data_IF_816558390338
#
_entry.id   IF_816558390338
#
_cell.length_a   1.000
_cell.length_b   1.000
_cell.length_c   1.000
_cell.angle_alpha   90.00
_cell.angle_beta   90.00
_cell.angle_gamma   90.00
#
_symmetry.space_group_name_H-M   'P 1'
#
loop_
_entity.id
_entity.type
_entity.pdbx_description
1 polymer ?
#
# COMPACT_ATOMS: atom_id res chain seq x y z
N UNK A 1 -15.88 84.84 11.80
CA UNK A 1 -16.18 84.45 10.31
C UNK A 1 -14.97 83.22 9.98
N UNK A 2 -16.01 81.88 9.80
CA UNK A 2 -15.33 81.07 9.49
C UNK A 2 -14.22 80.96 8.84
N UNK A 3 -12.97 80.16 9.11
CA UNK A 3 -11.90 79.87 8.59
C UNK A 3 -11.07 78.44 8.58
N UNK A 4 -11.68 77.63 7.84
CA UNK A 4 -11.48 76.11 8.32
C UNK A 4 -10.35 75.55 7.61
N UNK A 5 -9.75 74.81 8.90
CA UNK A 5 -8.60 73.92 8.61
C UNK A 5 -9.01 72.35 8.20
N UNK A 6 -8.42 72.09 6.83
CA UNK A 6 -8.47 70.81 6.35
C UNK A 6 -7.76 70.13 7.13
N UNK A 7 -7.81 69.00 7.88
CA UNK A 7 -6.76 68.08 8.08
C UNK A 7 -7.40 66.55 6.76
N UNK A 8 -6.30 66.63 6.23
CA UNK A 8 -6.79 65.11 5.18
C UNK A 8 -5.96 64.18 6.15
N UNK A 9 -6.58 63.23 6.64
CA UNK A 9 -6.56 62.26 6.93
C UNK A 9 -6.27 60.91 6.17
N UNK A 10 -5.28 60.82 5.75
CA UNK A 10 -4.93 59.54 4.24
C UNK A 10 -5.20 58.36 5.47
N UNK A 11 -6.33 57.44 5.13
CA UNK A 11 -6.85 56.32 5.63
C UNK A 11 -5.52 55.18 4.88
N UNK A 12 -4.68 54.88 5.00
CA UNK A 12 -3.71 54.01 4.65
C UNK A 12 -4.31 52.28 5.14
N UNK A 13 -5.46 52.12 4.25
CA UNK A 13 -6.19 50.89 4.02
C UNK A 13 -5.03 49.62 4.09
N UNK A 14 -4.44 49.08 4.91
CA UNK A 14 -3.43 48.04 4.85
C UNK A 14 -4.35 46.65 4.08
N UNK A 15 -4.21 46.60 2.83
CA UNK A 15 -4.44 45.38 2.47
C UNK A 15 -3.28 44.03 2.71
N UNK A 16 -4.13 43.36 4.11
CA UNK A 16 -3.35 42.19 4.81
C UNK A 16 -3.97 41.43 3.46
N UNK A 17 -2.92 40.63 2.70
CA UNK A 17 -3.13 39.03 2.34
C UNK A 17 -4.17 38.42 3.04
N UNK A 18 -4.81 38.09 2.59
CA UNK A 18 -5.57 36.71 2.98
C UNK A 18 -5.23 35.76 2.73
N UNK A 19 -3.84 35.23 3.45
CA UNK A 19 -3.64 33.92 3.17
C UNK A 19 -4.60 33.06 3.83
N UNK A 20 -5.38 32.87 2.51
CA UNK A 20 -5.89 31.63 2.46
C UNK A 20 -5.13 30.33 3.40
N UNK A 21 -5.43 29.59 4.51
CA UNK A 21 -5.21 28.71 4.92
C UNK A 21 -5.57 27.23 4.05
N UNK A 22 -4.94 26.33 3.29
CA UNK A 22 -5.44 25.32 2.73
C UNK A 22 -5.33 24.63 3.67
N UNK A 23 -6.62 23.60 4.42
CA UNK A 23 -6.51 22.72 5.64
C UNK A 23 -6.03 21.84 4.99
N UNK A 24 -5.56 20.81 6.13
CA UNK A 24 -4.51 19.85 5.92
C UNK A 24 -5.35 18.26 5.42
N UNK A 25 -4.84 17.96 4.60
CA UNK A 25 -5.84 16.49 3.95
C UNK A 25 -5.68 15.68 4.98
N UNK A 26 -4.21 15.17 4.83
CA UNK A 26 -3.19 14.20 5.39
C UNK A 26 -1.92 14.34 4.90
N UNK A 27 -1.06 12.62 5.41
CA UNK A 27 0.34 12.98 5.15
C UNK A 27 0.76 12.02 4.45
N UNK A 28 1.69 11.76 3.69
CA UNK A 28 2.65 10.59 2.80
C UNK A 28 2.88 9.66 4.41
N UNK A 29 2.33 8.97 3.98
CA UNK A 29 3.00 7.28 5.16
C UNK A 29 4.25 6.75 4.24
N UNK A 30 3.97 6.48 3.09
CA UNK A 30 5.48 5.50 2.84
C UNK A 30 5.25 6.27 1.21
N UNK A 31 6.61 5.42 0.59
CA UNK A 31 6.56 6.12 -0.60
C UNK A 31 7.70 4.58 -1.02
N UNK A 32 7.32 4.14 -1.86
CA UNK A 32 7.88 3.20 -2.49
C UNK A 32 8.65 3.50 -4.15
N UNK A 33 9.93 3.55 -4.10
CA UNK A 33 10.77 3.28 -5.46
C UNK A 33 11.00 5.51 -5.59
N UNK A 34 11.58 4.97 -6.50
CA UNK A 34 12.07 6.97 -7.04
C UNK A 34 10.80 7.67 -7.57
N UNK A 35 11.27 8.98 -7.50
CA UNK A 35 10.51 9.95 -8.67
C UNK A 35 8.53 10.06 -8.11
N UNK A 36 8.26 10.82 -6.78
CA UNK A 36 6.56 11.00 -6.82
C UNK A 36 7.08 12.59 -6.35
N UNK A 37 5.68 13.27 -6.78
CA UNK A 37 5.86 14.92 -6.20
C UNK A 37 4.25 15.48 -6.27
N UNK A 38 4.85 16.22 -5.22
CA UNK A 38 3.11 17.37 -4.80
C UNK A 38 3.49 18.47 -5.95
N UNK A 39 2.40 18.65 -6.45
CA UNK A 39 2.09 20.54 -7.19
C UNK A 39 1.05 21.28 -6.36
N UNK A 40 1.12 22.40 -6.05
CA UNK A 40 0.51 23.08 -4.71
C UNK A 40 -0.81 23.70 -5.83
N UNK A 41 -2.06 22.99 -6.27
CA UNK A 41 -2.75 23.86 -7.62
C UNK A 41 -1.59 23.61 -8.30
N UNK A 42 -2.48 24.32 -9.52
CA UNK A 42 -2.05 24.07 -11.26
C UNK A 42 -0.49 24.64 -11.50
N UNK A 43 -0.55 25.92 -10.74
CA UNK A 43 0.73 26.61 -11.30
C UNK A 43 2.07 26.67 -10.22
N UNK A 44 2.02 26.07 -9.36
CA UNK A 44 3.19 25.69 -8.21
C UNK A 44 4.26 24.99 -9.30
N UNK A 45 5.69 25.40 -8.80
CA UNK A 45 6.26 24.16 -9.56
C UNK A 45 6.18 23.03 -8.72
N UNK A 46 6.06 21.92 -9.48
CA UNK A 46 6.40 20.27 -8.33
C UNK A 46 7.43 20.37 -7.82
N UNK A 47 6.99 19.73 -6.24
CA UNK A 47 8.32 19.49 -5.54
C UNK A 47 8.46 17.64 -5.20
N UNK A 48 9.39 17.13 -4.93
CA UNK A 48 9.43 16.14 -4.54
C UNK A 48 8.52 15.27 -3.27
N UNK A 49 8.22 14.42 -3.27
CA UNK A 49 7.38 13.71 -2.09
C UNK A 49 8.48 13.45 -1.06
N UNK A 50 8.05 13.50 -0.45
CA UNK A 50 8.94 12.86 1.01
C UNK A 50 7.88 12.22 2.27
N UNK A 51 8.17 11.11 2.74
CA UNK A 51 7.35 10.60 3.90
C UNK A 51 7.30 11.61 5.01
N UNK A 52 5.81 11.38 5.70
CA UNK A 52 5.84 12.57 6.31
C UNK A 52 5.46 13.66 6.20
N UNK A 53 5.40 14.62 4.89
CA UNK A 53 4.91 15.52 4.23
C UNK A 53 3.36 15.16 4.23
N UNK A 54 3.05 16.73 4.69
CA UNK A 54 1.28 16.82 4.31
C UNK A 54 1.02 17.34 3.18
N UNK A 55 -0.09 16.56 3.13
CA UNK A 55 -0.90 16.54 1.56
C UNK A 55 -2.52 18.28 2.20
N UNK A 56 -2.54 18.47 0.85
CA UNK A 56 -3.67 19.50 1.45
C UNK A 56 -4.86 19.33 0.24
N UNK A 57 -6.09 20.41 0.57
CA UNK A 57 -6.78 20.27 -0.48
C UNK A 57 -6.03 21.77 -2.26
N UNK A 58 -6.38 21.20 -2.52
CA UNK A 58 -5.87 21.52 -3.85
C UNK A 58 -4.65 20.83 -4.50
N UNK A 59 -4.01 20.14 -3.68
CA UNK A 59 -2.68 19.75 -4.26
C UNK A 59 -3.15 18.54 -5.25
N UNK A 60 -1.99 18.74 -5.91
CA UNK A 60 -1.84 17.20 -7.40
C UNK A 60 -0.55 16.18 -6.77
N UNK A 61 -1.08 15.09 -7.03
CA UNK A 61 0.09 14.16 -6.55
C UNK A 61 0.13 13.03 -7.82
N UNK A 62 1.63 13.75 -8.42
CA UNK A 62 2.21 12.41 -8.98
C UNK A 62 3.14 11.75 -9.10
N UNK A 63 2.86 10.39 -9.12
CA UNK A 63 3.59 9.13 -9.36
C UNK A 63 4.31 8.67 -10.70
N UNK A 64 5.46 8.23 -11.07
CA UNK A 64 6.39 7.98 -11.94
C UNK A 64 6.51 6.80 -11.41
N UNK A 65 7.61 6.12 -11.23
CA UNK A 65 7.83 4.82 -10.65
C UNK A 65 7.80 4.29 -9.36
N UNK A 66 7.02 5.12 -8.58
CA UNK A 66 6.99 5.04 -7.49
C UNK A 66 5.16 4.47 -6.88
N UNK A 67 4.67 4.03 -5.62
CA UNK A 67 3.92 4.08 -5.30
C UNK A 67 4.08 4.65 -3.80
N UNK A 68 3.40 5.20 -3.98
CA UNK A 68 2.75 6.26 -2.93
C UNK A 68 1.40 6.20 -1.78
N UNK A 69 1.56 5.52 -0.34
CA UNK A 69 0.57 5.68 0.24
C UNK A 69 -0.26 6.84 0.89
N UNK A 70 -1.09 7.57 0.98
CA UNK A 70 -1.13 8.31 1.80
C UNK A 70 -2.47 8.52 3.26
N UNK A 71 -2.35 8.81 3.92
CA UNK A 71 -3.16 8.30 5.61
C UNK A 71 -3.38 9.79 5.57
N UNK A 72 -5.35 9.92 5.59
CA UNK A 72 -5.53 11.21 5.48
C UNK A 72 -6.31 11.57 6.73
N UNK A 73 -6.72 12.68 7.19
CA UNK A 73 -6.91 12.84 8.66
C UNK A 73 -8.08 12.59 9.47
N UNK A 74 -8.80 11.71 8.42
CA UNK A 74 -10.48 10.76 8.84
C UNK A 74 -10.28 9.18 9.08
N UNK A 75 -8.50 9.27 9.16
CA UNK A 75 -7.89 7.77 8.75
C UNK A 75 -8.49 6.89 7.42
N UNK A 76 -8.78 7.64 6.46
CA UNK A 76 -8.88 7.19 5.09
C UNK A 76 -7.33 7.12 4.35
N UNK A 77 -7.12 5.68 4.10
CA UNK A 77 -6.24 5.29 3.55
C UNK A 77 -6.31 5.55 1.52
N UNK A 78 -5.17 5.91 1.16
CA UNK A 78 -4.77 6.03 -0.43
C UNK A 78 -3.79 5.36 -0.76
N UNK A 79 -3.84 4.66 -1.80
CA UNK A 79 -2.38 3.81 -2.57
C UNK A 79 -2.50 4.47 -4.21
N UNK A 80 -1.29 5.17 -3.95
CA UNK A 80 -1.63 5.26 -5.77
C UNK A 80 -0.20 4.85 -6.18
N UNK A 81 -0.13 3.68 -7.16
CA UNK A 81 0.38 3.16 -8.32
C UNK A 81 1.01 3.80 -9.01
N UNK A 82 2.05 3.46 -9.67
CA UNK A 82 3.10 3.72 -10.62
C UNK A 82 1.94 4.41 -12.30
N UNK A 83 2.74 5.76 -12.32
CA UNK A 83 2.28 6.35 -13.26
C UNK A 83 0.82 6.82 -13.10
N UNK A 84 0.41 7.48 -11.72
CA UNK A 84 -0.67 7.99 -11.50
C UNK A 84 -0.75 9.48 -11.36
N UNK A 85 -2.08 10.01 -11.36
CA UNK A 85 -2.07 11.57 -10.84
C UNK A 85 -3.79 11.62 -10.33
N UNK A 86 -3.21 12.08 -9.09
CA UNK A 86 -4.30 12.47 -7.94
C UNK A 86 -5.00 14.18 -7.54
N UNK A 87 -5.90 14.76 -7.45
CA UNK A 87 -5.88 15.22 -7.56
C UNK A 87 -6.70 15.57 -6.40
N UNK A 88 -6.54 16.13 -5.23
CA UNK A 88 -7.28 16.66 -4.17
C UNK A 88 -8.10 17.78 -3.81
N UNK A 89 -9.68 17.73 -4.48
CA UNK A 89 -10.28 18.51 -4.96
C UNK A 89 -10.95 19.30 -3.28
N UNK A 90 -11.50 18.67 -2.82
CA UNK A 90 -11.71 18.94 -1.25
C UNK A 90 -11.48 17.79 0.31
N UNK A 91 -11.06 18.15 0.87
CA UNK A 91 -11.42 17.29 2.16
C UNK A 91 -10.99 18.01 3.55
N UNK A 92 -12.44 18.25 4.24
CA UNK A 92 -12.86 18.91 4.99
C UNK A 92 -14.15 17.76 6.03
N UNK A 93 -13.60 18.36 6.98
CA UNK A 93 -14.51 18.13 8.31
C UNK A 93 -15.44 19.13 9.08
N UNK A 94 -16.33 18.99 9.64
CA UNK A 94 -17.43 20.34 10.36
C UNK A 94 -18.53 20.19 8.93
N UNK A 95 -19.44 21.76 9.50
CA UNK A 95 -20.18 22.38 9.10
C UNK A 95 -20.63 21.97 7.57
N UNK A 96 -20.02 22.00 6.90
CA UNK A 96 -19.86 21.07 5.61
C UNK A 96 -19.04 20.18 5.05
N UNK A 97 -18.94 19.21 5.09
CA UNK A 97 -18.34 17.84 5.36
C UNK A 97 -17.67 17.66 3.77
N UNK A 98 -16.52 17.09 3.49
CA UNK A 98 -16.39 16.95 1.38
C UNK A 98 -15.17 16.16 2.01
N UNK A 99 -15.06 15.37 1.17
CA UNK A 99 -14.09 14.29 0.22
C UNK A 99 -14.41 14.28 -0.74
N UNK A 100 -13.63 15.33 -1.55
CA UNK A 100 -13.53 15.04 -3.52
C UNK A 100 -12.31 14.84 -4.04
N UNK A 101 -12.42 13.49 -4.94
CA UNK A 101 -10.94 13.65 -4.78
C UNK A 101 -10.79 13.19 -6.29
N UNK A 102 -9.89 13.53 -7.01
CA UNK A 102 -10.36 12.98 -9.48
C UNK A 102 -8.53 12.25 -9.29
N UNK A 103 -8.83 11.16 -9.41
CA UNK A 103 -7.93 10.17 -10.62
C UNK A 103 -7.89 10.65 -11.48
N UNK A 104 -7.22 11.43 -12.39
CA UNK A 104 -6.56 11.57 -13.54
C UNK A 104 -5.91 10.68 -14.73
N UNK A 105 -4.89 10.08 -14.12
CA UNK A 105 -4.88 8.45 -14.80
C UNK A 105 -3.86 7.66 -13.42
N UNK A 106 -3.69 6.21 -13.97
CA UNK A 106 -3.42 5.14 -12.88
C UNK A 106 -3.81 4.48 -12.86
N UNK A 107 -3.58 4.38 -11.32
CA UNK A 107 -4.69 3.46 -10.76
C UNK A 107 -4.57 3.97 -8.81
N UNK A 108 -5.72 4.03 -8.92
CA UNK A 108 -6.00 4.62 -7.19
C UNK A 108 -6.64 3.24 -6.64
N UNK A 109 -5.89 2.22 -5.32
CA UNK A 109 -6.86 2.14 -4.00
C UNK A 109 -6.91 3.26 -3.30
N UNK A 110 -8.41 2.96 -2.40
CA UNK A 110 -8.90 3.61 -1.62
C UNK A 110 -10.00 3.26 -0.72
N UNK A 111 -9.49 3.33 0.54
CA UNK A 111 -10.05 2.72 2.03
C UNK A 111 -10.59 4.04 2.45
N UNK A 112 -12.32 4.01 2.68
CA UNK A 112 -13.41 4.61 3.13
C UNK A 112 -12.49 5.69 4.77
N UNK A 113 -12.27 6.54 5.39
CA UNK A 113 -11.99 7.30 6.07
C UNK A 113 -13.78 7.54 6.91
N UNK A 114 -13.46 8.07 8.29
CA UNK A 114 -14.83 8.46 9.14
C UNK A 114 -15.36 9.60 8.66
N UNK A 115 -15.03 10.67 7.57
CA UNK A 115 -15.80 11.18 6.91
C UNK A 115 -16.78 10.73 5.82
N UNK A 116 -16.24 9.93 4.95
CA UNK A 116 -16.86 9.23 3.78
C UNK A 116 -17.66 8.67 4.45
N UNK A 117 -17.58 7.73 5.62
CA UNK A 117 -18.59 7.41 6.25
C UNK A 117 -19.56 7.64 6.77
N UNK A 118 -19.55 8.54 7.76
CA UNK A 118 -20.43 9.61 7.96
C UNK A 118 -21.04 10.17 7.12
N UNK A 119 -20.66 10.76 6.11
CA UNK A 119 -21.57 11.76 5.23
C UNK A 119 -21.36 11.17 3.47
N UNK A 120 -21.46 9.82 3.41
CA UNK A 120 -21.34 9.20 2.27
C UNK A 120 -21.77 10.09 0.75
N UNK A 121 -22.75 11.10 1.38
CA UNK A 121 -23.57 11.58 0.26
C UNK A 121 -21.77 12.78 -0.06
N UNK A 122 -21.26 13.31 0.48
CA UNK A 122 -20.34 14.27 0.54
C UNK A 122 -18.93 13.72 0.25
N UNK A 123 -18.82 11.86 0.03
CA UNK A 123 -17.97 11.73 -0.86
C UNK A 123 -17.96 10.92 -1.97
N UNK A 124 -16.50 11.82 -3.10
CA UNK A 124 -16.83 11.67 -4.43
C UNK A 124 -15.32 11.29 -5.03
N UNK A 125 -15.04 10.15 -5.81
CA UNK A 125 -14.12 10.10 -6.42
C UNK A 125 -14.50 10.19 -7.52
N UNK A 126 -13.76 11.15 -8.49
CA UNK A 126 -13.85 11.59 -10.26
C UNK A 126 -12.82 10.49 -10.68
N UNK A 127 -12.95 10.19 -12.18
CA UNK A 127 -11.87 9.86 -13.05
C UNK A 127 -12.36 10.93 -14.04
N UNK A 128 -11.78 10.76 -15.38
CA UNK A 128 -11.81 11.35 -16.79
C UNK A 128 -13.63 11.10 -17.36
N UNK A 129 -13.48 9.79 -16.91
CA UNK A 129 -15.32 9.76 -16.89
C UNK A 129 -16.12 9.31 -16.38
N UNK A 130 -16.27 9.37 -15.22
CA UNK A 130 -17.14 8.52 -13.92
C UNK A 130 -17.12 9.34 -13.11
N UNK A 131 -18.24 8.76 -12.18
CA UNK A 131 -18.44 9.65 -10.83
C UNK A 131 -18.33 7.97 -10.06
N UNK A 132 -17.78 8.36 -8.76
CA UNK A 132 -17.92 7.21 -7.88
C UNK A 132 -17.93 7.35 -6.80
N UNK A 133 -19.17 6.91 -6.01
CA UNK A 133 -19.41 7.19 -4.51
C UNK A 133 -19.28 5.98 -3.47
N UNK A 134 -19.10 6.05 -2.09
CA UNK A 134 -19.06 4.97 -1.57
C UNK A 134 -20.08 4.72 -0.69
N UNK A 135 -20.13 3.18 -0.28
CA UNK A 135 -21.07 3.40 1.02
C UNK A 135 -19.69 1.85 1.96
N UNK A 136 -18.65 2.91 2.86
CA UNK A 136 -18.24 2.37 3.63
C UNK A 136 -17.00 1.69 2.88
N UNK A 137 -16.13 1.62 2.33
CA UNK A 137 -15.91 1.08 1.08
C UNK A 137 -14.31 1.07 0.77
N UNK A 138 -13.94 0.03 0.57
CA UNK A 138 -12.49 -0.34 -0.06
C UNK A 138 -12.66 -0.69 -1.66
N UNK A 139 -12.07 0.03 -2.52
CA UNK A 139 -12.00 -0.54 -3.81
C UNK A 139 -10.79 0.20 -4.61
N UNK A 140 -10.64 -0.59 -5.59
CA UNK A 140 -9.32 -0.15 -6.69
C UNK A 140 -10.62 0.61 -7.85
N UNK A 141 -9.81 1.89 -8.13
CA UNK A 141 -10.01 2.43 -9.57
C UNK A 141 -9.38 2.56 -10.01
N UNK A 142 -9.06 2.14 -11.60
CA UNK A 142 -8.25 2.28 -12.66
C UNK A 142 -8.54 3.48 -14.06
N UNK A 143 -7.89 4.33 -13.93
CA UNK A 143 -8.28 4.84 -15.74
C UNK A 143 -6.96 4.19 -16.57
N UNK A 144 -7.97 4.04 -17.94
CA UNK A 144 -7.97 3.76 -19.10
C UNK A 144 -8.12 5.05 -19.90
N UNK A 145 -7.30 5.14 -20.90
CA UNK A 145 -7.35 6.22 -22.13
C UNK A 145 -9.29 7.08 -22.00
N UNK A 146 -10.57 6.25 -22.22
CA UNK A 146 -11.98 6.81 -22.36
C UNK A 146 -12.69 5.41 -21.64
N UNK A 147 -12.04 5.19 -20.11
CA UNK A 147 -12.57 4.01 -19.54
C UNK A 147 -12.47 4.50 -17.92
N UNK A 148 -12.95 3.61 -17.62
CA UNK A 148 -12.48 3.48 -15.63
C UNK A 148 -13.19 1.93 -15.34
N UNK A 149 -12.22 1.17 -14.90
CA UNK A 149 -11.99 0.20 -14.34
C UNK A 149 -12.39 0.31 -12.61
N UNK A 150 -13.69 -0.68 -11.82
CA UNK A 150 -13.63 -0.10 -10.30
C UNK A 150 -13.82 -1.90 -10.28
N UNK A 151 -13.11 -2.11 -9.19
CA UNK A 151 -13.61 -3.68 -8.49
C UNK A 151 -13.25 -2.68 -6.86
N UNK A 152 -14.36 -4.05 -5.98
CA UNK A 152 -14.92 -3.28 -4.84
C UNK A 152 -13.97 -4.76 -3.90
N UNK A 153 -13.35 -4.31 -2.99
CA UNK A 153 -12.88 -5.61 -1.68
C UNK A 153 -13.77 -5.60 -1.18
N UNK A 154 -14.06 -4.65 -0.32
CA UNK A 154 -15.14 -4.33 1.04
C UNK A 154 -16.64 -3.17 0.77
N UNK A 155 -17.22 -3.81 1.07
CA UNK A 155 -18.49 -2.05 0.83
C UNK A 155 -19.24 -2.59 -0.49
N UNK A 156 -19.56 -1.11 -1.29
CA UNK A 156 -20.43 -1.28 -2.05
C UNK A 156 -20.04 0.43 -2.86
N UNK A 157 -19.43 0.67 -3.91
CA UNK A 157 -19.30 1.32 -5.21
C UNK A 157 -20.35 1.67 -5.66
N UNK A 158 -20.93 2.89 -5.71
CA UNK A 158 -22.18 3.38 -6.97
C UNK A 158 -21.30 4.09 -7.92
N UNK A 159 -21.33 3.96 -8.89
CA UNK A 159 -20.45 4.75 -9.71
C UNK A 159 -21.25 5.20 -11.22
N UNK A 160 -21.53 6.01 -11.77
CA UNK A 160 -22.23 6.69 -13.22
C UNK A 160 -20.73 7.52 -14.21
N UNK A 161 -20.99 7.20 -15.56
CA UNK A 161 -20.33 7.88 -16.32
C UNK A 161 -21.09 9.38 -16.11
N UNK A 162 -20.76 10.65 -16.44
CA UNK A 162 -20.49 11.91 -16.73
C UNK A 162 -21.00 12.17 -18.32
N UNK A 163 -22.34 12.75 -17.85
CA UNK A 163 -23.53 12.98 -18.95
C UNK A 163 -23.66 14.34 -19.19
N UNK A 164 -22.61 15.15 -18.37
CA UNK A 164 -22.64 16.61 -18.62
C UNK A 164 -23.95 17.49 -18.47
N UNK A 165 -24.96 16.78 -18.11
CA UNK A 165 -25.97 17.30 -17.32
C UNK A 165 -26.53 16.92 -15.83
N UNK A 166 -26.92 15.41 -15.88
CA UNK A 166 -27.01 15.24 -14.15
C UNK A 166 -25.61 14.54 -13.42
N UNK A 167 -24.95 13.91 -13.68
CA UNK A 167 -24.04 14.42 -13.33
C UNK A 167 -22.21 14.99 -13.93
N UNK A 168 -21.95 15.37 -13.46
CA UNK A 168 -20.73 16.59 -13.88
C UNK A 168 -19.84 16.03 -12.68
N UNK A 169 -18.66 16.75 -13.24
CA UNK A 169 -17.20 16.44 -12.14
C UNK A 169 -17.36 17.62 -11.02
N UNK A 170 -18.34 18.96 -10.62
CA UNK A 170 -18.35 19.53 -9.95
C UNK A 170 -19.12 19.05 -8.81
N UNK A 171 -19.86 17.89 -9.21
CA UNK A 171 -20.68 17.42 -8.15
C UNK A 171 -20.08 16.71 -7.20
N UNK A 172 -20.84 16.44 -5.64
CA UNK A 172 -20.44 15.55 -4.54
C UNK A 172 -21.54 14.55 -4.37
N UNK A 173 -20.72 13.56 -4.22
CA UNK A 173 -21.99 12.41 -3.47
C UNK A 173 -21.97 11.53 -5.23
N UNK A 174 -22.45 10.81 -5.13
CA UNK A 174 -23.32 9.39 -6.39
C UNK A 174 -24.42 10.62 -6.87
N UNK A 175 -24.13 10.02 -8.41
CA UNK A 175 -24.85 10.41 -9.66
C UNK A 175 -26.00 9.34 -9.16
N UNK A 176 -27.28 9.94 -9.58
CA UNK A 176 -28.34 9.08 -9.83
C UNK A 176 -28.90 9.41 -10.87
N UNK A 177 -28.31 8.88 -11.89
CA UNK A 177 -28.58 9.20 -13.04
C UNK A 177 -29.33 8.03 -14.13
N UNK A 178 -30.31 6.91 -14.62
CA UNK A 178 -30.22 5.97 -15.15
C UNK A 178 -28.72 4.82 -15.66
N UNK A 179 -27.78 5.56 -15.90
CA UNK A 179 -26.61 5.07 -16.14
C UNK A 179 -25.32 4.59 -15.26
N UNK A 180 -26.22 4.95 -13.71
CA UNK A 180 -25.59 4.64 -12.90
C UNK A 180 -25.47 2.98 -12.60
N UNK A 181 -24.34 2.27 -11.85
CA UNK A 181 -24.55 1.00 -11.36
C UNK A 181 -23.91 1.21 -10.27
N UNK A 182 -24.39 -0.08 -9.29
CA UNK A 182 -23.85 -0.58 -7.73
C UNK A 182 -22.89 -1.86 -8.17
N UNK A 183 -21.58 -1.90 -7.10
CA UNK A 183 -21.00 -3.14 -7.61
C UNK A 183 -20.56 -3.31 -6.11
N UNK A 184 -20.90 -4.52 -5.32
CA UNK A 184 -20.46 -4.67 -3.70
C UNK A 184 -18.97 -5.53 -4.22
N UNK A 185 -18.97 -5.41 -2.74
CA UNK A 185 -17.79 -6.88 -2.33
C UNK A 185 -18.21 -8.26 -3.02
N UNK A 186 -19.24 -8.48 -2.85
CA UNK A 186 -19.93 -10.25 -3.16
C UNK A 186 -20.33 -10.22 -4.54
N UNK A 187 -20.07 -9.15 -5.17
CA UNK A 187 -20.22 -9.53 -6.75
C UNK A 187 -18.69 -9.94 -7.49
N UNK A 188 -19.31 -11.16 -8.03
CA UNK A 188 -18.24 -11.46 -8.70
C UNK A 188 -17.95 -10.57 -10.47
N UNK A 189 -17.40 -9.41 -10.51
CA UNK A 189 -17.64 -8.73 -11.18
C UNK A 189 -16.59 -7.12 -10.92
N UNK A 190 -16.41 -7.39 -11.96
CA UNK A 190 -15.62 -5.06 -12.41
C UNK A 190 -16.86 -4.72 -13.12
N UNK A 191 -16.66 -3.29 -12.68
CA UNK A 191 -17.53 -2.03 -13.17
C UNK A 191 -16.66 -1.69 -14.20
N UNK A 192 -17.36 -1.57 -15.62
CA UNK A 192 -16.47 -1.16 -16.36
C UNK A 192 -17.90 0.23 -16.81
N UNK A 193 -16.80 1.61 -16.74
CA UNK A 193 -17.51 2.61 -17.41
C UNK A 193 -16.65 3.14 -18.45
N UNK A 194 -17.48 3.66 -19.79
CA UNK A 194 -17.08 4.53 -20.40
C UNK A 194 -17.89 5.91 -21.08
N UNK A 195 -17.39 6.46 -21.75
CA UNK A 195 -18.02 7.75 -21.94
C UNK A 195 -19.51 7.37 -22.97
N UNK A 196 -19.78 8.01 -22.98
CA UNK A 196 -21.11 8.08 -23.78
C UNK A 196 -21.76 6.05 -23.26
N UNK A 197 -21.59 5.48 -22.32
CA UNK A 197 -22.06 4.20 -22.33
C UNK A 197 -22.81 4.28 -20.73
N UNK A 198 -23.73 3.29 -20.61
CA UNK A 198 -24.42 3.15 -19.53
C UNK A 198 -23.20 2.10 -18.62
N UNK A 199 -22.79 1.89 -17.46
CA UNK A 199 -21.73 1.48 -16.22
C UNK A 199 -22.42 0.11 -16.61
N UNK A 200 -21.34 -0.70 -17.07
CA UNK A 200 -21.44 -2.14 -17.13
C UNK A 200 -21.05 -3.25 -15.93
N UNK A 201 -21.67 -3.67 -15.80
CA UNK A 201 -21.07 -4.62 -14.43
C UNK A 201 -20.31 -6.02 -15.72
N UNK A 202 -19.24 -6.47 -15.54
CA UNK A 202 -18.74 -7.41 -16.74
C UNK A 202 -18.11 -8.10 -15.29
N UNK A 203 -18.83 -9.63 -15.83
CA UNK A 203 -18.88 -11.00 -14.87
C UNK A 203 -17.37 -11.14 -15.10
N UNK A 204 -16.62 -11.64 -13.56
CA UNK A 204 -15.09 -11.59 -13.46
C UNK A 204 -15.64 -13.31 -14.13
N UNK A 205 -15.62 -14.06 -15.23
CA UNK A 205 -16.28 -15.15 -15.28
C UNK A 205 -14.88 -15.92 -15.07
N UNK A 206 -14.79 -17.18 -14.17
CA UNK A 206 -14.39 -18.47 -15.05
C UNK A 206 -12.98 -18.76 -16.04
N UNK A 207 -12.45 -18.05 -16.04
CA UNK A 207 -11.66 -18.01 -17.36
C UNK A 207 -10.65 -19.23 -17.04
N UNK A 208 -11.07 -20.59 -17.67
CA UNK A 208 -9.75 -21.53 -18.37
C UNK A 208 -8.69 -20.76 -18.69
N UNK A 209 -7.20 -21.21 -18.14
CA UNK A 209 -6.04 -20.36 -18.75
C UNK A 209 -6.03 -20.31 -20.10
N UNK A 210 -6.33 -19.64 -20.80
CA UNK A 210 -5.87 -18.75 -22.04
C UNK A 210 -4.51 -18.58 -21.59
N UNK A 211 -3.41 -19.64 -22.58
CA UNK A 211 -2.43 -18.98 -22.69
C UNK A 211 -1.74 -17.78 -23.21
N UNK A 212 -1.73 -16.95 -22.00
CA UNK A 212 -0.59 -15.20 -22.30
C UNK A 212 0.31 -16.07 -22.92
N UNK A 213 0.75 -16.19 -23.91
CA UNK A 213 1.98 -16.08 -24.90
C UNK A 213 3.07 -15.83 -23.98
N UNK A 214 3.75 -16.55 -23.29
CA UNK A 214 4.52 -15.50 -22.45
C UNK A 214 5.88 -14.69 -23.57
N UNK A 215 5.29 -13.86 -23.13
CA UNK A 215 6.62 -12.71 -23.45
C UNK A 215 7.06 -12.34 -22.21
N UNK A 216 8.34 -13.34 -22.09
CA UNK A 216 9.09 -13.62 -20.65
C UNK A 216 8.90 -12.70 -19.44
N UNK A 217 8.32 -12.52 -18.76
CA UNK A 217 7.91 -11.58 -17.25
C UNK A 217 9.15 -12.47 -16.60
N UNK A 218 10.08 -11.75 -16.23
CA UNK A 218 10.70 -12.29 -15.26
C UNK A 218 10.92 -13.04 -14.22
N UNK A 219 11.01 -14.12 -14.03
CA UNK A 219 10.69 -15.24 -12.98
C UNK A 219 11.26 -14.65 -11.63
N UNK A 220 10.97 -13.69 -11.27
CA UNK A 220 11.79 -12.94 -10.13
C UNK A 220 10.78 -12.89 -8.81
N UNK A 221 10.76 -13.95 -7.84
CA UNK A 221 9.29 -13.54 -6.94
C UNK A 221 10.12 -11.89 -6.75
N UNK A 222 8.80 -10.95 -6.61
CA UNK A 222 8.58 -9.53 -6.15
C UNK A 222 7.79 -9.57 -4.86
N UNK A 223 8.62 -9.08 -3.74
CA UNK A 223 8.02 -8.79 -2.51
C UNK A 223 7.14 -7.67 -2.34
N UNK A 224 5.98 -7.71 -1.57
CA UNK A 224 4.84 -7.06 -1.43
C UNK A 224 4.64 -6.40 -0.38
N UNK A 225 4.09 -5.21 0.36
CA UNK A 225 3.13 -5.23 1.21
C UNK A 225 2.17 -5.83 1.07
N UNK A 226 1.63 -6.77 1.96
CA UNK A 226 0.33 -8.12 2.02
C UNK A 226 -0.31 -7.18 3.08
N UNK A 227 0.17 -6.63 4.50
CA UNK A 227 -0.92 -6.16 5.01
C UNK A 227 -2.21 -5.31 5.13
N UNK A 228 -2.01 -4.83 3.30
CA UNK A 228 -3.47 -3.93 3.08
C UNK A 228 -3.95 -4.71 1.85
N UNK A 229 -3.12 -6.23 1.72
CA UNK A 229 -3.76 -6.98 0.57
C UNK A 229 -4.39 -8.65 0.47
N UNK A 230 -5.69 -8.35 1.44
CA UNK A 230 -6.00 -9.62 1.84
C UNK A 230 -6.84 -10.47 0.83
N UNK A 231 -7.21 -9.97 -0.29
CA UNK A 231 -7.71 -11.01 -1.55
C UNK A 231 -6.60 -11.66 -1.86
N UNK A 232 -5.39 -11.10 -2.00
CA UNK A 232 -4.15 -11.68 -2.53
C UNK A 232 -3.70 -12.68 -1.57
N UNK A 233 -3.96 -12.48 -0.32
CA UNK A 233 -3.25 -13.94 1.05
C UNK A 233 -4.17 -14.64 0.45
N UNK A 234 -5.76 -14.34 0.17
CA UNK A 234 -6.77 -15.60 -0.11
C UNK A 234 -6.27 -16.26 -1.14
N UNK A 235 -5.60 -15.54 -2.44
CA UNK A 235 -5.72 -15.90 -3.43
C UNK A 235 -4.04 -17.24 -3.53
N UNK A 236 -3.34 -16.99 -2.53
CA UNK A 236 -2.28 -17.30 -2.57
C UNK A 236 -2.60 -18.48 -1.51
N UNK A 237 -2.99 -18.21 -0.45
CA UNK A 237 -4.15 -19.78 0.20
C UNK A 237 -4.57 -21.03 -0.28
N UNK A 238 -5.65 -20.52 -1.70
CA UNK A 238 -6.40 -20.97 -2.31
C UNK A 238 -5.48 -21.81 -3.04
N UNK A 239 -4.56 -21.28 -3.88
CA UNK A 239 -4.03 -21.30 -4.85
C UNK A 239 -2.61 -22.81 -4.59
N UNK A 240 -3.00 -23.01 -2.97
CA UNK A 240 -1.87 -24.25 -2.28
C UNK A 240 -2.72 -24.92 -1.52
N UNK A 241 -4.20 -24.56 -1.99
CA UNK A 241 -4.81 -25.55 -1.10
C UNK A 241 -5.42 -25.84 0.22
N UNK A 242 -5.08 -24.21 1.17
CA UNK A 242 -5.65 -23.75 2.31
C UNK A 242 -6.87 -22.63 2.12
N UNK A 243 -7.90 -23.28 2.60
CA UNK A 243 -9.00 -22.47 2.57
C UNK A 243 -9.04 -21.96 4.04
N UNK A 244 -9.24 -20.76 4.32
CA UNK A 244 -9.69 -20.44 5.70
C UNK A 244 -11.14 -20.44 6.38
N UNK A 245 -11.90 -21.03 5.37
CA UNK A 245 -13.54 -20.92 5.72
C UNK A 245 -13.43 -22.05 6.32
N UNK A 246 -12.45 -23.12 5.62
CA UNK A 246 -12.34 -24.56 5.90
C UNK A 246 -11.56 -25.02 6.88
N UNK A 247 -10.94 -24.33 7.76
CA UNK A 247 -9.82 -24.95 8.30
C UNK A 247 -10.01 -24.72 9.76
N UNK A 248 -10.12 -25.65 10.63
CA UNK A 248 -10.64 -25.62 12.36
C UNK A 248 -10.38 -24.44 13.03
N UNK A 249 -11.08 -23.73 14.02
CA UNK A 249 -10.71 -23.01 14.65
C UNK A 249 -8.97 -23.24 15.45
N UNK A 250 -8.42 -22.31 15.99
CA UNK A 250 -7.33 -22.45 16.62
C UNK A 250 -7.51 -22.76 17.74
N UNK A 251 -7.56 -24.20 18.54
CA UNK A 251 -7.66 -24.35 19.93
C UNK A 251 -7.59 -23.56 20.70
N UNK A 252 -8.68 -22.28 21.57
CA UNK A 252 -8.29 -21.36 22.80
C UNK A 252 -7.01 -22.20 24.04
N UNK A 253 -6.18 -21.55 24.00
CA UNK A 253 -4.55 -22.00 24.51
C UNK A 253 -3.76 -23.10 24.33
N UNK A 254 -3.98 -23.51 22.97
CA UNK A 254 -2.52 -24.55 21.72
C UNK A 254 -1.39 -23.17 21.24
N UNK A 255 -1.78 -22.16 21.46
CA UNK A 255 -0.81 -21.09 20.34
C UNK A 255 0.17 -20.89 21.72
N UNK A 256 1.45 -21.95 21.48
CA UNK A 256 2.67 -21.34 21.78
C UNK A 256 2.76 -19.97 22.09
N UNK A 257 3.64 -19.18 22.63
CA UNK A 257 3.85 -17.71 22.59
C UNK A 257 5.11 -17.48 21.93
N UNK A 258 5.18 -17.58 20.19
CA UNK A 258 5.94 -17.31 19.32
C UNK A 258 5.65 -15.85 19.75
N UNK A 259 6.93 -14.90 19.13
CA UNK A 259 6.86 -13.58 19.57
C UNK A 259 6.04 -12.82 18.58
N UNK A 260 6.32 -11.26 18.39
CA UNK A 260 5.37 -10.25 17.90
C UNK A 260 6.07 -10.33 16.46
N UNK A 261 6.77 -11.50 15.67
CA UNK A 261 6.97 -12.25 13.96
C UNK A 261 7.40 -13.69 14.01
N UNK A 262 6.10 -13.96 13.46
CA UNK A 262 6.73 -15.30 12.96
C UNK A 262 6.68 -15.33 11.69
N UNK A 263 7.05 -16.35 10.58
CA UNK A 263 7.02 -16.76 9.27
C UNK A 263 6.36 -17.80 9.27
N UNK A 264 5.22 -17.62 8.12
CA UNK A 264 4.29 -18.61 7.78
C UNK A 264 4.04 -18.85 6.38
N UNK A 265 4.05 -19.44 5.53
CA UNK A 265 4.02 -20.30 4.41
C UNK A 265 2.55 -20.76 3.84
N UNK A 266 2.74 -20.65 2.56
CA UNK A 266 1.13 -21.02 2.05
C UNK A 266 1.70 -22.49 1.62
N UNK A 267 3.18 -22.50 0.76
CA UNK A 267 4.00 -23.54 0.54
C UNK A 267 4.66 -24.68 1.38
N UNK A 268 4.96 -25.79 1.05
CA UNK A 268 5.98 -26.93 1.55
C UNK A 268 7.34 -26.76 1.07
N UNK A 269 7.93 -25.65 0.45
CA UNK A 269 8.82 -25.31 0.49
C UNK A 269 9.88 -25.08 1.47
N UNK A 270 9.91 -24.62 2.14
CA UNK A 270 10.70 -24.43 3.46
C UNK A 270 9.97 -25.29 4.72
N UNK A 271 10.54 -25.90 4.81
CA UNK A 271 9.89 -26.95 6.31
C UNK A 271 10.18 -26.42 7.49
N UNK A 272 11.95 -25.61 7.88
CA UNK A 272 12.23 -25.50 9.23
C UNK A 272 11.51 -24.00 10.00
N UNK A 273 11.61 -22.84 9.48
CA UNK A 273 10.74 -21.79 9.76
C UNK A 273 9.35 -21.47 9.02
N UNK A 274 8.85 -22.33 9.69
CA UNK A 274 7.01 -22.27 9.40
C UNK A 274 6.36 -22.63 10.65
N UNK A 275 4.81 -21.57 10.60
CA UNK A 275 3.84 -22.06 11.17
C UNK A 275 2.79 -22.43 9.71
N UNK A 276 2.01 -23.44 10.66
CA UNK A 276 0.73 -23.03 10.18
C UNK A 276 -0.30 -21.92 10.04
N UNK A 277 -1.05 -21.52 8.82
CA UNK A 277 -1.42 -20.73 9.11
C UNK A 277 -2.93 -20.47 10.08
N UNK A 278 -3.05 -21.71 10.81
CA UNK A 278 -3.99 -21.44 11.96
C UNK A 278 -3.14 -20.91 12.64
N UNK A 279 -2.03 -21.37 13.32
CA UNK A 279 -1.41 -21.04 14.40
C UNK A 279 -0.33 -19.67 14.29
N UNK A 280 -0.27 -19.28 12.50
CA UNK A 280 0.08 -17.83 12.38
C UNK A 280 -0.78 -16.76 12.57
N UNK A 281 -1.74 -17.26 11.95
CA UNK A 281 -3.57 -16.14 11.71
C UNK A 281 -3.40 -15.54 13.22
N UNK A 282 -3.50 -16.46 14.42
CA UNK A 282 -3.51 -16.26 16.10
C UNK A 282 -3.27 -14.82 15.59
N UNK A 283 -4.28 -13.98 16.39
CA UNK A 283 -3.55 -12.62 16.65
C UNK A 283 -2.72 -11.68 16.17
N UNK A 284 -2.48 -12.37 14.69
CA UNK A 284 -1.21 -11.44 13.82
C UNK A 284 -2.26 -11.74 12.32
N UNK A 285 -1.28 -10.57 12.01
CA UNK A 285 -1.71 -10.14 10.35
C UNK A 285 -0.75 -10.16 9.32
N UNK A 286 -0.91 -10.84 8.01
CA UNK A 286 -0.16 -11.01 7.40
C UNK A 286 0.75 -9.26 6.88
N UNK A 287 2.22 -9.11 6.80
CA UNK A 287 2.34 -7.81 6.36
C UNK A 287 2.95 -7.84 5.50
N UNK A 288 4.82 -8.63 5.30
CA UNK A 288 5.10 -8.99 3.73
C UNK A 288 5.08 -9.87 3.05
N UNK A 289 5.50 -10.28 1.96
CA UNK A 289 5.81 -11.45 1.51
C UNK A 289 5.48 -11.30 0.05
N UNK A 290 5.61 -13.26 -0.30
CA UNK A 290 5.20 -12.80 -1.70
C UNK A 290 4.58 -14.41 -2.29
N UNK A 291 4.29 -14.96 -3.23
CA UNK A 291 3.57 -15.93 -3.58
C UNK A 291 3.69 -17.02 -2.68
N UNK A 292 5.18 -17.27 -1.71
CA UNK A 292 5.61 -18.68 -1.20
C UNK A 292 5.16 -19.03 0.19
N UNK A 293 5.23 -17.48 0.83
CA UNK A 293 4.80 -17.24 2.32
C UNK A 293 4.96 -15.93 2.30
N UNK A 294 4.78 -15.62 3.74
CA UNK A 294 4.94 -13.93 4.31
C UNK A 294 5.57 -14.10 5.81
N UNK A 295 5.82 -13.02 6.51
CA UNK A 295 5.96 -12.41 7.78
C UNK A 295 4.46 -11.74 8.16
N UNK A 296 4.22 -12.98 9.37
CA UNK A 296 3.37 -12.57 9.76
C UNK A 296 3.53 -11.48 11.56
N UNK A 297 2.68 -10.39 11.94
CA UNK A 297 3.25 -10.13 12.84
C UNK A 297 1.86 -9.68 13.72
N UNK A 298 1.68 -9.81 14.85
CA UNK A 298 0.72 -8.56 16.11
C UNK A 298 0.05 -7.60 15.50
N UNK A 299 -0.92 -7.58 15.54
CA UNK A 299 -1.95 -5.95 15.29
C UNK A 299 -1.25 -5.43 17.10
N UNK A 300 -0.57 -4.29 16.74
CA UNK A 300 -0.22 -3.28 17.71
C UNK A 300 -0.30 -1.84 17.53
N UNK A 301 0.22 -1.19 17.70
CA UNK A 301 0.92 0.15 17.42
C UNK A 301 2.10 0.52 17.05
N UNK A 302 2.79 0.59 16.26
CA UNK A 302 4.63 1.10 16.27
C UNK A 302 4.97 1.63 17.16
N UNK A 303 5.70 1.12 18.19
CA UNK A 303 6.37 1.95 18.96
C UNK A 303 7.94 1.50 19.26
N UNK A 304 9.14 1.87 18.13
CA UNK A 304 10.25 1.08 18.62
C UNK A 304 10.86 1.80 19.36
N UNK A 305 12.27 1.03 19.56
CA UNK A 305 13.26 1.40 20.26
C UNK A 305 13.75 2.91 19.62
N UNK A 306 14.20 3.78 20.46
CA UNK A 306 14.76 5.27 19.74
C UNK A 306 16.49 4.86 20.05
N UNK A 307 16.96 3.98 19.49
CA UNK A 307 18.52 3.85 19.41
C UNK A 307 18.96 2.78 18.65
N UNK A 308 20.28 2.72 18.07
CA UNK A 308 20.78 2.23 17.36
C UNK A 308 20.58 0.43 17.99
N UNK A 309 20.36 -0.46 17.11
CA UNK A 309 20.50 -2.24 17.56
C UNK A 309 20.76 -2.50 16.76
N UNK A 310 22.29 -3.71 17.00
CA UNK A 310 22.70 -4.72 16.92
C UNK A 310 21.93 -6.06 16.89
N UNK A 311 21.77 -6.58 15.62
CA UNK A 311 20.25 -7.70 16.43
C UNK A 311 21.04 -8.65 16.29
N UNK A 312 20.81 -10.01 17.31
CA UNK A 312 21.19 -11.66 17.17
C UNK A 312 20.66 -12.45 16.52
N UNK A 313 21.15 -13.37 15.25
CA UNK A 313 20.24 -14.25 14.83
C UNK A 313 19.76 -15.27 15.43
N UNK A 314 18.34 -15.62 15.66
CA UNK A 314 17.70 -16.45 16.62
C UNK A 314 17.24 -17.91 15.23
N UNK A 315 16.72 -17.42 14.18
CA UNK A 315 16.60 -18.83 13.49
C UNK A 315 16.89 -18.51 11.74
N UNK A 316 17.30 -18.98 11.11
CA UNK A 316 17.71 -18.87 9.60
C UNK A 316 17.16 -20.11 8.90
N UNK A 317 17.05 -19.87 7.75
CA UNK A 317 16.71 -20.94 7.18
C UNK A 317 16.98 -20.59 5.32
N UNK A 318 18.42 -20.57 4.92
CA UNK A 318 18.36 -20.59 3.22
C UNK A 318 17.88 -22.00 2.47
N UNK A 319 18.02 -21.76 0.97
CA UNK A 319 18.04 -22.32 -0.39
C UNK A 319 18.58 -21.66 -1.38
N UNK A 320 19.23 -22.80 -2.01
CA UNK A 320 19.46 -22.74 -3.27
C UNK A 320 18.44 -23.10 -4.63
N UNK A 321 17.45 -21.80 -5.07
CA UNK A 321 16.91 -22.89 -6.23
C UNK A 321 17.04 -22.88 -7.70
N UNK A 322 16.76 -23.83 -8.48
CA UNK A 322 16.92 -23.85 -9.39
C UNK A 322 15.59 -24.45 -10.39
N UNK A 323 15.76 -24.38 -11.83
CA UNK A 323 14.58 -24.95 -12.54
C UNK A 323 14.03 -26.28 -12.09
N UNK A 324 15.20 -27.21 -11.82
CA UNK A 324 14.73 -28.47 -11.38
C UNK A 324 14.39 -29.05 -9.72
N UNK A 325 14.78 -27.81 -9.22
CA UNK A 325 14.60 -28.19 -7.37
C UNK A 325 14.94 -26.90 -6.62
N UNK A 326 15.12 -27.40 -5.47
CA UNK A 326 15.65 -26.43 -4.44
C UNK A 326 16.93 -27.94 -3.46
N UNK A 327 17.39 -26.73 -3.13
CA UNK A 327 18.81 -27.63 -1.88
C UNK A 327 18.79 -26.31 -1.37
N UNK A 328 19.22 -27.08 0.43
CA UNK A 328 19.26 -26.76 1.42
C UNK A 328 20.36 -25.63 1.47
N UNK A 329 20.58 -24.40 1.91
CA UNK A 329 21.79 -23.85 2.15
C UNK A 329 22.65 -23.04 3.57
N UNK A 330 23.51 -23.27 3.97
CA UNK A 330 23.93 -23.08 5.05
C UNK A 330 23.89 -21.76 5.62
N UNK A 331 23.56 -20.96 6.18
CA UNK A 331 23.69 -19.65 6.79
C UNK A 331 24.71 -19.17 7.58
N UNK A 332 26.01 -19.19 6.97
CA UNK A 332 27.54 -18.78 7.57
C UNK A 332 27.52 -17.63 8.42
N UNK A 333 27.19 -16.56 7.73
CA UNK A 333 27.10 -15.54 8.67
C UNK A 333 26.32 -14.11 8.27
N UNK A 334 25.75 -13.76 9.05
CA UNK A 334 24.26 -12.55 9.12
C UNK A 334 24.52 -11.89 10.54
N UNK A 335 24.24 -10.79 9.91
CA UNK A 335 24.43 -9.26 10.62
C UNK A 335 22.80 -8.49 10.18
N UNK A 336 22.64 -7.69 11.29
CA UNK A 336 21.34 -6.88 10.87
C UNK A 336 21.35 -6.06 12.19
N UNK A 337 21.39 -4.84 11.85
CA UNK A 337 21.67 -3.38 12.37
C UNK A 337 20.35 -2.35 11.84
N UNK A 338 19.75 -2.11 12.73
CA UNK A 338 18.50 -0.96 12.71
C UNK A 338 18.76 0.13 13.60
N UNK A 339 19.05 1.04 13.15
CA UNK A 339 19.17 2.75 13.36
C UNK A 339 17.74 3.18 13.55
N UNK A 340 16.78 3.16 14.74
CA UNK A 340 15.94 3.70 14.70
C UNK A 340 15.58 5.10 14.75
N UNK A 341 16.55 5.62 15.46
CA UNK A 341 16.73 7.58 15.09
C UNK A 341 16.41 8.04 13.54
N UNK A 342 17.25 7.17 12.38
CA UNK A 342 17.67 7.38 11.28
C UNK A 342 16.33 6.97 10.31
N UNK A 343 15.93 6.04 11.27
CA UNK A 343 15.00 4.88 10.11
C UNK A 343 15.43 4.43 9.51
N UNK A 344 16.76 3.71 9.70
CA UNK A 344 17.80 3.04 8.45
C UNK A 344 17.91 1.72 9.18
N UNK A 345 17.96 0.40 7.80
CA UNK A 345 18.59 -0.60 8.22
C UNK A 345 19.57 -1.18 7.49
N UNK A 346 20.94 -1.58 7.58
CA UNK A 346 21.80 -1.74 6.75
C UNK A 346 21.76 -3.94 7.47
N UNK A 347 21.81 -4.59 6.44
CA UNK A 347 21.87 -5.85 6.60
C UNK A 347 22.91 -6.90 5.42
N UNK A 348 23.44 -7.85 6.90
CA UNK A 348 24.51 -8.51 5.34
C UNK A 348 23.90 -10.21 5.81
N UNK A 349 23.80 -10.96 4.72
CA UNK A 349 23.75 -12.68 4.64
C UNK A 349 24.90 -12.98 3.84
N UNK A 350 25.64 -14.04 3.88
CA UNK A 350 26.53 -15.50 3.77
C UNK A 350 25.78 -16.80 3.52
N UNK A 351 25.58 -17.02 2.83
CA UNK A 351 25.14 -18.38 2.77
C UNK A 351 25.48 -19.56 1.86
N UNK A 352 26.05 -20.73 2.21
CA UNK A 352 26.89 -21.53 1.24
C UNK A 352 26.32 -23.36 1.44
N UNK A 353 26.32 -23.67 -0.12
CA UNK A 353 26.29 -25.40 -0.01
C UNK A 353 27.40 -25.65 -0.84
N UNK A 354 27.76 -26.91 -0.48
CA UNK A 354 29.20 -27.44 -1.20
C UNK A 354 29.86 -27.31 -1.78
N UNK A 355 28.63 -26.52 -2.83
CA UNK A 355 29.53 -25.92 -4.29
C UNK A 355 29.67 -25.05 -4.62
N UNK A 356 28.92 -23.52 -3.69
CA UNK A 356 29.13 -22.27 -3.96
C UNK A 356 29.02 -21.49 -2.88
N UNK A 357 29.20 -20.26 -2.54
CA UNK A 357 28.92 -19.31 -1.30
C UNK A 357 28.38 -18.15 -2.17
N UNK A 358 27.51 -17.60 -1.72
CA UNK A 358 26.50 -16.58 -2.02
C UNK A 358 26.59 -15.74 -0.66
N UNK A 359 26.68 -13.95 -1.13
CA UNK A 359 26.75 -13.16 -0.30
C UNK A 359 25.77 -12.42 -0.71
N UNK A 360 24.76 -11.50 0.30
CA UNK A 360 23.80 -10.71 0.31
C UNK A 360 24.03 -9.42 1.33
N UNK A 361 24.10 -8.30 0.35
CA UNK A 361 24.24 -7.03 1.22
C UNK A 361 22.86 -5.92 0.97
N UNK A 362 22.13 -5.22 2.25
CA UNK A 362 21.18 -4.38 1.18
C UNK A 362 21.25 -3.50 2.54
N UNK A 363 21.42 -2.39 2.26
CA UNK A 363 21.17 -1.53 3.36
C UNK A 363 19.92 0.04 2.85
N UNK A 364 19.09 0.66 3.97
CA UNK A 364 17.96 1.59 3.01
C UNK A 364 16.90 1.77 4.28
N UNK A 365 15.85 2.29 4.01
CA UNK A 365 14.75 2.83 4.60
C UNK A 365 14.24 1.51 5.69
N UNK A 366 14.07 1.47 6.89
CA UNK A 366 12.29 0.85 7.62
C UNK A 366 11.61 2.21 7.84
N UNK A 367 10.45 1.75 7.88
CA UNK A 367 9.29 2.28 7.74
C UNK A 367 8.89 3.04 9.14
N UNK A 368 9.31 3.98 9.80
CA UNK A 368 9.26 4.68 10.85
C UNK A 368 8.06 5.01 11.30
N UNK A 369 6.83 4.79 10.84
CA UNK A 369 5.40 4.15 11.50
C UNK A 369 5.16 3.30 11.61
N UNK A 370 5.77 2.18 10.58
CA UNK A 370 5.19 0.71 10.64
C UNK A 370 6.17 -0.27 10.79
N UNK A 371 7.46 -0.26 10.85
CA UNK A 371 8.52 -1.11 10.74
C UNK A 371 8.68 -1.16 9.58
N UNK A 372 7.91 -1.53 8.53
CA UNK A 372 8.16 -2.56 7.34
C UNK A 372 9.24 -2.13 6.34
N UNK A 373 9.77 -2.46 5.40
CA UNK A 373 10.97 -2.81 4.50
C UNK A 373 10.95 -3.49 3.62
N UNK A 374 11.08 -3.10 2.46
CA UNK A 374 11.30 -3.59 0.78
C UNK A 374 13.25 -2.96 0.35
N UNK A 375 14.13 -3.52 0.64
CA UNK A 375 14.75 -3.28 0.30
C UNK A 375 15.53 -4.01 -0.95
N UNK A 376 16.40 -3.27 -2.13
CA UNK A 376 16.83 -4.12 -3.27
C UNK A 376 18.18 -4.18 -2.88
N UNK A 377 18.68 -5.57 -3.09
CA UNK A 377 19.91 -6.36 -2.79
C UNK A 377 21.50 -5.87 -3.68
N UNK A 378 22.26 -5.56 -3.30
CA UNK A 378 23.59 -5.06 -3.87
C UNK A 378 23.47 -5.84 -5.97
N UNK A 379 23.21 -6.87 -5.83
CA UNK A 379 23.47 -8.10 -7.10
C UNK A 379 21.77 -8.21 -8.13
N UNK A 380 20.96 -7.17 -7.60
CA UNK A 380 19.57 -7.01 -8.42
C UNK A 380 18.34 -8.08 -7.75
N UNK A 381 19.06 -8.67 -6.46
CA UNK A 381 17.83 -8.99 -5.26
C UNK A 381 16.89 -8.40 -4.70
N UNK A 382 16.39 -8.91 -3.83
CA UNK A 382 15.25 -8.16 -2.95
C UNK A 382 15.44 -8.94 -1.41
N UNK A 383 14.99 -7.97 -0.35
CA UNK A 383 15.17 -8.15 0.55
C UNK A 383 13.88 -7.59 1.12
N UNK A 384 12.43 -8.29 2.34
CA UNK A 384 11.61 -7.77 2.39
C UNK A 384 10.90 -8.17 3.99
N UNK A 385 10.95 -7.28 4.81
CA UNK A 385 10.82 -7.32 6.25
C UNK A 385 9.80 -6.69 6.79
N UNK A 386 9.66 -6.81 8.17
CA UNK A 386 8.83 -6.37 8.86
C UNK A 386 10.03 -6.07 10.41
N UNK A 387 9.64 -5.24 11.63
CA UNK A 387 10.19 -4.82 12.95
C UNK A 387 8.63 -5.41 13.59
N UNK A 388 8.91 -5.71 14.66
CA UNK A 388 7.91 -5.84 15.92
C UNK A 388 7.62 -3.97 16.27
N UNK A 389 6.38 -4.46 16.20
CA UNK A 389 6.16 -3.15 17.19
C UNK A 389 6.43 -2.05 18.14
N UNK A 390 7.62 -3.33 19.00
CA UNK A 390 8.16 -2.43 19.93
C UNK A 390 9.72 -2.19 19.55
N UNK A 391 9.94 -2.92 18.18
CA UNK A 391 11.59 -2.74 17.71
C UNK A 391 12.38 -3.94 18.22
N UNK A 392 11.89 -5.03 19.37
CA UNK A 392 12.47 -6.03 19.44
C UNK A 392 13.00 -6.72 18.68
N UNK A 393 12.20 -7.26 18.16
CA UNK A 393 12.12 -8.34 17.13
C UNK A 393 12.27 -7.79 15.40
N UNK A 394 13.09 -8.17 14.53
CA UNK A 394 12.79 -8.17 13.39
C UNK A 394 12.96 -9.25 12.23
N UNK A 395 12.14 -9.72 11.57
CA UNK A 395 12.41 -10.91 10.44
C UNK A 395 12.47 -9.91 9.05
N UNK A 396 12.57 -10.97 8.46
CA UNK A 396 12.97 -10.77 6.50
C UNK A 396 12.65 -12.14 5.41
N UNK A 397 12.30 -11.84 4.63
CA UNK A 397 12.47 -12.65 3.73
C UNK A 397 13.75 -12.15 2.50
N UNK A 398 14.44 -13.07 1.66
CA UNK A 398 15.84 -12.70 1.01
C UNK A 398 15.37 -13.66 -0.53
N UNK A 399 15.51 -12.80 -1.55
CA UNK A 399 15.39 -13.18 -2.79
C UNK A 399 16.56 -12.85 -3.69
N UNK A 400 18.01 -13.70 -3.78
CA UNK A 400 18.50 -12.82 -4.52
C UNK A 400 19.38 -14.01 -5.79
N UNK A 401 19.03 -13.47 -6.92
CA UNK A 401 19.66 -13.87 -8.57
C UNK A 401 21.01 -14.40 -8.27
N UNK A 402 21.38 -15.40 -8.77
CA UNK A 402 22.68 -15.82 -8.82
C UNK A 402 23.26 -16.10 -10.31
N UNK A 403 21.96 -16.74 -11.21
CA UNK A 403 22.37 -16.87 -12.11
C UNK A 403 21.05 -16.54 -12.91
N UNK A 404 21.29 -16.79 -14.76
CA UNK A 404 20.02 -16.98 -14.96
C UNK A 404 18.66 -17.83 -14.57
N UNK A 405 18.85 -19.63 -13.90
CA UNK A 405 18.45 -20.76 -13.61
C UNK A 405 18.83 -20.87 -12.21
N UNK A 406 19.69 -19.78 -11.38
CA UNK A 406 20.10 -20.18 -9.80
C UNK A 406 19.34 -18.99 -9.28
N UNK A 407 18.97 -19.01 -7.72
CA UNK A 407 18.57 -17.46 -7.30
C UNK A 407 18.72 -18.53 -5.39
N UNK A 408 19.30 -17.75 -4.76
CA UNK A 408 19.38 -18.36 -3.21
C UNK A 408 17.90 -17.23 -2.32
N UNK A 409 17.13 -18.28 -1.75
CA UNK A 409 15.94 -17.62 -0.97
C UNK A 409 16.15 -17.98 0.46
N UNK A 410 15.95 -17.25 1.10
CA UNK A 410 16.64 -17.04 3.07
C UNK A 410 15.26 -16.39 3.38
N UNK A 411 15.36 -16.74 4.63
CA UNK A 411 14.42 -16.46 5.57
C UNK A 411 15.20 -16.04 7.08
N UNK A 412 15.18 -14.75 8.10
CA UNK A 412 15.78 -14.86 8.91
C UNK A 412 14.99 -14.20 10.14
N UNK A 413 15.13 -14.97 11.54
CA UNK A 413 14.42 -14.37 12.29
C UNK A 413 15.21 -13.84 13.47
N UNK A 414 15.22 -12.27 13.72
CA UNK A 414 16.30 -11.49 14.71
C UNK A 414 15.69 -11.25 15.82
N UNK A 415 16.58 -11.26 17.31
CA UNK A 415 15.66 -10.35 18.16
C UNK A 415 17.01 -9.61 18.57
N UNK A 416 16.64 -8.29 19.46
CA UNK A 416 17.09 -7.75 20.04
C UNK A 416 17.82 -8.30 21.43
N UNK A 417 19.09 -7.90 21.57
CA UNK A 417 20.02 -8.06 22.78
C UNK A 417 19.12 -8.03 24.06
#
# INVERSE_FOLDING_TARGET
>A
MSAYVRFAWIALLAFLPLLAWSEEAGTVQLIIGTQAHKQAGQNAPPQPLTEGMSVHEGDWIETREAIVHLRMRDNAMISLRPHSRLYIACYREGEQPCVRLALKKGEIRQVTGEIGQRHKQRFRLNTPVAAIGVRGTDFISRVLDNKTLIRVLSGEVVAAPFDGKACTPDGLGVCTTPWAASLSANDDAILLIQTGQPAQRILAHKTQPHAMRAKSLSTVPVFEDLSQQPQKVQAYLLANGLDPDTLPPVEPGSVQRYGDLVFATWTDQFQGMRLSYPEASSERVVTVGNREGAIWRVDAPYRPLKMVVDYQLKQAEAQIRTSTGSMPAQVDDARLRIDFVRSTLATQLQASTPAQTVSVTASGPVGSVSGMFVLPTQQGGQIAGAVSHDGRQAGYMVHQPISTDQSLDARLLWQAP
#
